data_IF_825736294125
#
_entry.id   IF_825736294125
#
_cell.length_a   1.000
_cell.length_b   1.000
_cell.length_c   1.000
_cell.angle_alpha   90.00
_cell.angle_beta   90.00
_cell.angle_gamma   90.00
#
_symmetry.space_group_name_H-M   'P 1'
#
loop_
_entity.id
_entity.type
_entity.pdbx_description
1 polymer ?
#
# COMPACT_ATOMS: atom_id res chain seq x y z
N UNK A 1 13.91 16.90 11.01
CA UNK A 1 14.13 15.56 10.37
C UNK A 1 15.15 14.84 9.29
N UNK A 2 15.88 14.15 8.88
CA UNK A 2 16.52 13.61 8.33
C UNK A 2 15.66 13.85 6.84
N UNK A 3 16.05 14.30 5.86
CA UNK A 3 15.43 14.79 4.58
C UNK A 3 15.44 13.46 3.83
N UNK A 4 16.69 12.88 3.95
CA UNK A 4 17.08 11.83 3.43
C UNK A 4 16.47 10.34 3.71
N UNK A 5 16.22 10.04 4.85
CA UNK A 5 15.74 9.55 5.69
C UNK A 5 13.99 8.94 5.25
N UNK A 6 13.43 10.75 5.54
CA UNK A 6 11.99 10.58 5.18
C UNK A 6 11.63 10.88 3.51
N UNK A 7 12.77 10.72 2.59
CA UNK A 7 12.64 10.00 1.05
C UNK A 7 12.54 8.54 0.72
N UNK A 8 13.48 8.36 1.58
CA UNK A 8 13.71 6.81 1.76
C UNK A 8 12.21 6.12 2.26
N UNK A 9 11.72 6.40 3.23
CA UNK A 9 10.66 5.75 3.82
C UNK A 9 9.79 5.94 3.03
N UNK A 10 9.28 7.17 2.44
CA UNK A 10 8.71 7.44 1.38
C UNK A 10 8.62 6.38 0.24
N UNK A 11 9.67 6.93 -0.41
CA UNK A 11 9.59 5.28 -1.60
C UNK A 11 9.32 4.30 -1.26
N UNK A 12 9.89 3.44 -0.29
CA UNK A 12 9.83 1.98 0.49
C UNK A 12 7.76 2.54 0.64
N UNK A 13 7.10 2.83 1.49
CA UNK A 13 5.67 2.94 1.59
C UNK A 13 4.86 3.28 0.02
N UNK A 14 5.48 3.78 -1.14
CA UNK A 14 4.79 4.25 -1.99
C UNK A 14 4.88 3.09 -3.39
N UNK A 15 6.01 2.39 -2.80
CA UNK A 15 6.58 1.48 -4.00
C UNK A 15 5.18 0.41 -4.01
N UNK A 16 4.64 -0.53 -2.65
CA UNK A 16 3.74 -1.53 -2.61
C UNK A 16 2.50 -0.57 -3.72
N UNK A 17 2.06 0.29 -3.22
CA UNK A 17 0.59 0.86 -4.06
C UNK A 17 0.84 1.01 -5.66
N UNK A 18 2.62 1.57 -5.95
CA UNK A 18 2.84 1.79 -7.41
C UNK A 18 3.04 0.25 -7.81
N UNK A 19 3.17 -0.53 -7.54
CA UNK A 19 3.58 -1.77 -8.07
C UNK A 19 1.90 -2.62 -8.15
N UNK A 20 1.34 -2.16 -7.13
CA UNK A 20 -0.17 -2.95 -7.34
C UNK A 20 -1.03 -2.25 -8.11
N UNK A 21 -1.10 -1.13 -9.03
CA UNK A 21 -1.61 -0.38 -9.75
C UNK A 21 -2.00 -1.33 -10.69
N UNK A 22 -1.07 -2.05 -11.52
CA UNK A 22 -2.00 -2.98 -13.02
C UNK A 22 -2.55 -4.63 -12.10
N UNK A 23 -2.51 -4.56 -10.77
CA UNK A 23 -3.34 -6.16 -10.58
C UNK A 23 -4.57 -5.65 -10.01
N UNK A 24 -4.83 -4.34 -9.33
CA UNK A 24 -5.79 -3.34 -8.59
C UNK A 24 -7.06 -3.48 -10.03
N UNK A 25 -6.44 -3.07 -11.38
CA UNK A 25 -6.91 -2.87 -12.37
C UNK A 25 -7.41 -4.40 -13.43
N UNK A 26 -6.35 -4.97 -12.46
CA UNK A 26 -6.86 -6.61 -13.23
C UNK A 26 -7.83 -7.48 -12.77
N UNK A 27 -7.84 -6.73 -11.20
CA UNK A 27 -9.04 -7.55 -10.40
C UNK A 27 -10.32 -6.41 -10.81
N UNK A 28 -10.26 -5.54 -10.86
CA UNK A 28 -11.33 -4.56 -11.70
C UNK A 28 -11.96 -5.17 -12.81
N UNK A 29 -11.22 -5.72 -13.73
CA UNK A 29 -11.65 -6.48 -15.17
C UNK A 29 -11.87 -7.91 -14.67
N UNK A 30 -11.63 -8.71 -14.07
CA UNK A 30 -11.77 -10.23 -13.54
C UNK A 30 -12.72 -10.27 -12.87
N UNK A 31 -12.76 -9.82 -11.72
CA UNK A 31 -13.44 -10.11 -10.79
C UNK A 31 -15.02 -8.75 -10.24
N UNK A 32 -14.72 -7.51 -11.52
CA UNK A 32 -15.81 -6.21 -10.89
C UNK A 32 -15.66 -5.89 -9.63
N UNK A 33 -14.59 -6.07 -8.99
CA UNK A 33 -13.93 -5.02 -7.77
C UNK A 33 -12.62 -4.69 -7.95
N UNK A 34 -12.04 -3.55 -7.78
CA UNK A 34 -10.61 -3.17 -7.21
C UNK A 34 -10.13 -3.86 -6.11
N UNK A 35 -10.31 -4.25 -5.26
CA UNK A 35 -9.90 -5.15 -4.01
C UNK A 35 -10.92 -5.50 -3.73
N UNK A 36 -10.14 -7.14 -3.13
CA UNK A 36 -10.76 -7.88 -2.72
C UNK A 36 -11.22 -7.86 -1.57
N UNK A 37 -12.42 -8.37 -0.46
CA UNK A 37 -12.85 -8.15 0.78
C UNK A 37 -12.10 -7.08 1.81
N UNK A 38 -12.59 -6.44 2.53
CA UNK A 38 -12.04 -5.40 3.62
C UNK A 38 -11.32 -6.08 4.82
N UNK A 39 -11.15 -7.50 5.12
CA UNK A 39 -10.66 -8.12 5.70
C UNK A 39 -9.07 -7.93 5.77
N UNK A 40 -8.37 -7.27 7.04
CA UNK A 40 -7.06 -6.55 7.30
C UNK A 40 -6.28 -8.07 7.35
N UNK A 41 -7.08 -8.73 8.58
CA UNK A 41 -6.11 -9.71 8.74
C UNK A 41 -7.53 -11.10 8.02
N UNK A 42 -6.26 -12.11 7.23
CA UNK A 42 -6.38 -13.42 6.81
C UNK A 42 -6.45 -14.28 7.36
N UNK A 43 -6.93 -15.26 7.80
CA UNK A 43 -6.14 -16.26 8.59
C UNK A 43 -4.87 -17.11 8.07
N UNK A 44 -4.02 -17.71 8.11
CA UNK A 44 -2.95 -18.60 7.94
C UNK A 44 -3.94 -19.61 6.90
N UNK A 45 -4.82 -19.90 7.42
CA UNK A 45 -5.52 -21.52 6.97
C UNK A 45 -6.59 -20.83 5.68
N UNK A 46 -6.37 -19.43 5.42
CA UNK A 46 -7.64 -19.23 4.34
C UNK A 46 -6.44 -18.05 3.23
N UNK A 47 -5.57 -17.74 3.63
CA UNK A 47 -4.40 -17.71 2.08
C UNK A 47 -2.83 -17.74 2.94
N UNK A 48 -2.85 -17.13 1.52
CA UNK A 48 -0.69 -17.48 1.18
C UNK A 48 -0.15 -16.91 2.62
N UNK A 49 0.26 -17.66 3.45
CA UNK A 49 1.62 -18.02 4.10
C UNK A 49 1.38 -16.40 5.49
N UNK A 50 0.93 -15.30 4.82
CA UNK A 50 1.25 -13.77 5.81
C UNK A 50 -0.35 -13.52 6.35
N UNK A 51 -0.55 -12.89 7.22
CA UNK A 51 -1.63 -12.51 7.87
C UNK A 51 -2.54 -11.72 7.65
N UNK A 52 -1.65 -10.52 6.54
CA UNK A 52 -1.81 -9.18 5.76
C UNK A 52 -2.57 -9.35 4.77
N UNK A 53 -3.68 -9.23 4.65
CA UNK A 53 -4.39 -9.18 3.21
C UNK A 53 -3.30 -7.57 2.11
N UNK A 54 -2.79 -8.22 1.60
CA UNK A 54 -2.24 -7.49 1.14
C UNK A 54 -2.68 -6.81 -0.39
N UNK A 55 -4.04 -7.45 -0.60
CA UNK A 55 -5.47 -7.11 -1.52
C UNK A 55 -6.49 -5.93 -0.82
N UNK A 56 -5.68 -5.45 0.48
CA UNK A 56 -6.70 -5.06 1.07
C UNK A 56 -6.74 -3.57 0.78
N UNK A 57 -8.17 -2.84 0.84
CA UNK A 57 -8.20 -1.36 0.57
C UNK A 57 -7.40 -0.44 1.58
N UNK A 58 -7.65 -0.73 2.76
CA UNK A 58 -6.80 -0.27 4.07
C UNK A 58 -5.63 -0.27 3.65
N UNK A 59 -5.13 -1.02 4.12
CA UNK A 59 -3.70 -1.49 3.43
C UNK A 59 -2.72 -0.44 2.61
N UNK A 60 -3.86 -0.56 1.53
CA UNK A 60 -3.16 0.34 0.24
C UNK A 60 -3.26 2.02 1.12
N UNK A 61 -4.78 2.67 0.96
CA UNK A 61 -4.94 3.98 1.07
C UNK A 61 -3.63 4.82 1.90
N UNK A 62 -3.77 3.17 3.67
CA UNK A 62 -2.93 4.03 4.53
C UNK A 62 -1.63 4.11 3.87
N UNK A 63 -0.87 3.38 3.21
CA UNK A 63 0.70 3.04 2.80
C UNK A 63 0.50 4.29 1.41
N UNK A 64 -0.39 5.03 0.72
CA UNK A 64 -0.28 6.04 -0.41
C UNK A 64 -0.41 7.19 0.67
N UNK A 65 -0.91 7.12 2.16
CA UNK A 65 -1.31 8.49 2.69
C UNK A 65 0.00 8.68 3.76
N UNK A 66 0.49 7.95 4.16
CA UNK A 66 1.82 7.96 4.69
C UNK A 66 3.10 8.15 4.22
N UNK A 67 3.21 7.15 3.12
CA UNK A 67 4.18 7.60 1.92
C UNK A 67 4.00 9.39 1.35
N UNK A 68 3.11 9.63 0.74
CA UNK A 68 2.91 10.97 0.43
C UNK A 68 3.35 12.29 1.96
N UNK A 69 2.78 11.53 3.13
CA UNK A 69 3.14 12.19 4.04
C UNK A 69 4.65 12.61 4.13
N UNK A 70 5.42 11.53 4.13
CA UNK A 70 7.28 11.18 4.40
C UNK A 70 7.75 11.72 3.18
N UNK A 71 7.13 11.78 1.91
CA UNK A 71 7.55 12.26 0.58
C UNK A 71 7.34 14.05 0.88
N UNK A 72 6.24 14.64 1.58
CA UNK A 72 6.35 15.75 1.64
C UNK A 72 7.17 16.54 3.02
N UNK A 73 6.85 15.95 3.99
CA UNK A 73 8.33 16.07 4.78
C UNK A 73 9.95 15.94 4.44
N UNK A 74 9.98 15.50 3.44
CA UNK A 74 11.47 15.11 2.91
C UNK A 74 11.62 16.29 1.91
N UNK A 75 10.59 16.43 0.97
CA UNK A 75 10.86 17.62 -0.01
C UNK A 75 10.90 19.45 0.58
N UNK A 76 9.52 19.58 1.30
CA UNK A 76 9.25 20.77 1.73
C UNK A 76 9.68 21.63 3.45
N UNK A 77 9.90 20.22 4.10
CA UNK A 77 10.71 19.98 5.55
C UNK A 77 12.25 20.26 5.59
N UNK A 78 12.89 21.20 6.11
CA UNK A 78 14.16 21.42 6.59
C UNK A 78 14.77 20.23 7.39
#
# INVERSE_FOLDING_TARGET
MDRTLNSMISLILLAYPILSIPSIIKSKKENGYYFSESRFFIPKRVGYGIGINMRNKYGFFTLVVIGLLFLFLGIWLP
#
